data_IF_587691053789
#
_entry.id   IF_587691053789
#
_cell.length_a   1.000
_cell.length_b   1.000
_cell.length_c   1.000
_cell.angle_alpha   90.00
_cell.angle_beta   90.00
_cell.angle_gamma   90.00
#
_symmetry.space_group_name_H-M   'P 1'
#
loop_
_entity.id
_entity.type
_entity.pdbx_description
1 polymer ?
#
# COMPACT_ATOMS: atom_id res chain seq x y z
N UNK A 1 10.81 -6.42 -9.69
CA UNK A 1 10.37 -5.24 -9.90
C UNK A 1 11.87 -4.50 -10.17
N UNK A 2 11.44 -3.38 -10.08
CA UNK A 2 12.50 -2.19 -10.07
C UNK A 2 12.13 -1.44 -9.62
N UNK A 3 13.30 -0.29 -8.14
CA UNK A 3 12.89 0.73 -7.69
C UNK A 3 13.40 2.32 -8.05
N UNK A 4 12.82 2.98 -9.02
CA UNK A 4 13.21 3.85 -9.80
C UNK A 4 12.90 5.09 -8.44
N UNK A 5 13.58 5.63 -7.65
CA UNK A 5 13.72 6.68 -6.47
C UNK A 5 14.66 7.67 -7.32
N UNK A 6 13.50 8.73 -7.11
CA UNK A 6 13.58 10.28 -8.24
C UNK A 6 13.76 11.25 -6.96
N UNK A 7 13.47 11.26 -5.95
CA UNK A 7 12.77 11.94 -4.60
C UNK A 7 14.40 13.01 -4.60
N UNK A 8 15.75 12.23 -4.67
CA UNK A 8 16.66 12.71 -4.23
C UNK A 8 17.15 14.13 -5.32
N UNK A 9 16.82 13.94 -6.67
CA UNK A 9 17.15 14.99 -6.95
C UNK A 9 16.02 16.32 -7.30
N UNK A 10 16.79 17.60 -7.46
CA UNK A 10 15.94 18.38 -7.81
C UNK A 10 15.34 18.11 -9.08
N UNK A 11 14.23 19.03 -9.37
CA UNK A 11 13.22 18.15 -10.37
C UNK A 11 14.01 18.79 -11.45
N UNK A 12 14.93 19.63 -11.66
CA UNK A 12 15.65 19.70 -12.71
C UNK A 12 17.11 19.45 -13.19
N UNK A 13 17.09 18.54 -12.54
CA UNK A 13 18.55 17.41 -12.89
C UNK A 13 18.65 15.98 -14.19
N UNK A 14 19.31 15.91 -14.75
CA UNK A 14 18.90 14.51 -15.72
C UNK A 14 19.46 13.61 -15.19
N UNK A 15 18.34 12.64 -15.38
CA UNK A 15 18.27 11.23 -14.61
C UNK A 15 20.34 10.73 -14.72
N UNK A 16 20.29 9.95 -13.37
CA UNK A 16 21.32 8.61 -13.53
C UNK A 16 21.11 7.20 -13.99
N UNK A 17 19.67 7.50 -14.04
CA UNK A 17 18.86 6.10 -14.69
C UNK A 17 17.45 6.20 -15.98
N UNK A 18 18.38 6.34 -16.98
CA UNK A 18 16.99 6.46 -17.90
C UNK A 18 15.90 5.02 -17.80
N UNK A 19 14.57 5.40 -16.79
CA UNK A 19 13.88 5.01 -17.19
C UNK A 19 13.55 3.91 -18.11
N UNK A 20 13.79 4.48 -19.51
CA UNK A 20 13.76 3.79 -20.66
C UNK A 20 14.99 2.69 -20.69
N UNK A 21 15.90 3.27 -20.21
CA UNK A 21 17.58 2.02 -20.40
C UNK A 21 16.59 0.92 -19.62
N UNK A 22 15.79 0.90 -18.54
CA UNK A 22 15.37 0.01 -18.25
C UNK A 22 14.08 -0.55 -17.77
N UNK A 23 13.41 -0.19 -18.58
CA UNK A 23 12.06 -0.61 -18.80
C UNK A 23 12.14 -1.34 -20.35
N UNK A 24 13.01 -0.74 -20.92
CA UNK A 24 12.72 -0.49 -22.56
C UNK A 24 11.80 0.30 -23.18
N UNK A 25 11.32 0.79 -24.58
CA UNK A 25 10.48 1.69 -25.15
C UNK A 25 9.25 1.43 -25.05
N UNK A 26 8.70 -0.06 -25.08
CA UNK A 26 7.49 -0.69 -24.53
C UNK A 26 7.03 -0.72 -23.47
N UNK A 27 6.79 -0.14 -22.38
CA UNK A 27 5.83 0.01 -21.03
C UNK A 27 4.64 1.04 -21.04
N UNK A 28 4.13 0.67 -20.22
CA UNK A 28 3.00 1.46 -19.48
C UNK A 28 2.92 1.67 -18.05
N UNK A 29 2.82 3.18 -17.97
CA UNK A 29 2.61 4.20 -16.39
C UNK A 29 1.54 4.16 -15.93
N UNK A 30 1.63 3.62 -15.10
CA UNK A 30 -0.50 4.22 -14.07
C UNK A 30 0.42 5.24 -13.05
N UNK A 31 -0.63 6.08 -12.94
CA UNK A 31 -0.45 7.33 -12.70
C UNK A 31 -1.32 7.69 -11.30
N UNK A 32 -0.42 7.97 -10.11
CA UNK A 32 -1.53 8.18 -8.79
C UNK A 32 -0.73 8.04 -7.46
N UNK A 33 -1.59 8.16 -6.55
CA UNK A 33 -1.68 8.37 -5.31
C UNK A 33 -0.87 6.76 -4.75
N UNK A 34 -1.82 5.78 -5.21
CA UNK A 34 -1.64 4.20 -4.80
C UNK A 34 -1.49 3.97 -3.07
N UNK A 35 -1.76 4.64 -2.83
CA UNK A 35 -2.25 4.50 -1.45
C UNK A 35 -3.21 3.32 -0.63
N UNK A 36 -2.20 2.39 -0.16
CA UNK A 36 -3.00 0.64 -0.23
C UNK A 36 -3.32 0.28 -1.20
N UNK A 37 -2.62 0.36 -2.56
CA UNK A 37 -2.73 -0.44 -3.83
C UNK A 37 -4.02 -1.34 -3.93
N UNK A 38 -5.39 -0.74 -3.66
CA UNK A 38 -6.53 -1.54 -3.42
C UNK A 38 -7.26 -1.96 -4.76
N UNK A 39 -8.07 -2.53 -5.07
CA UNK A 39 -8.57 -3.19 -6.05
C UNK A 39 -9.00 -2.18 -7.39
N UNK A 40 -9.32 -0.92 -6.82
CA UNK A 40 -8.73 0.03 -8.00
C UNK A 40 -7.76 0.51 -8.29
N UNK A 41 -6.89 0.50 -8.06
CA UNK A 41 -5.61 0.83 -8.50
C UNK A 41 -4.50 -0.44 -8.88
N UNK A 42 -5.34 -1.65 -8.62
CA UNK A 42 -4.72 -2.89 -9.61
C UNK A 42 -5.99 -3.16 -10.42
N UNK A 43 -6.78 -2.57 -10.73
CA UNK A 43 -6.84 -1.94 -11.99
C UNK A 43 -6.77 -1.51 -13.03
N UNK A 44 -5.76 -0.59 -12.57
CA UNK A 44 -4.76 0.61 -13.55
C UNK A 44 -3.59 -0.37 -13.99
N UNK A 45 -3.08 -1.29 -13.18
CA UNK A 45 -2.28 -2.00 -13.28
C UNK A 45 -2.76 -3.40 -14.56
N UNK A 46 -3.59 -3.68 -14.26
CA UNK A 46 -4.01 -4.61 -15.26
C UNK A 46 -4.72 -4.14 -16.51
N UNK A 47 -4.92 -3.37 -16.71
CA UNK A 47 -5.14 -1.89 -17.54
C UNK A 47 -3.97 -1.35 -18.62
N UNK A 48 -2.71 -1.41 -17.70
CA UNK A 48 -1.61 -1.07 -18.20
C UNK A 48 -1.07 -2.67 -18.87
N UNK A 49 -1.25 -3.44 -18.34
CA UNK A 49 -0.60 -4.87 -18.71
C UNK A 49 -1.14 -5.25 -20.21
N UNK A 50 -2.54 -4.59 -20.32
CA UNK A 50 -3.50 -4.70 -21.90
C UNK A 50 -2.63 -4.12 -22.74
N UNK A 51 -2.29 -3.16 -22.53
CA UNK A 51 -1.26 -2.08 -23.49
C UNK A 51 0.22 -2.37 -23.95
N UNK A 52 0.89 -3.05 -22.77
CA UNK A 52 2.41 -3.19 -22.67
C UNK A 52 2.84 -4.24 -21.93
N UNK A 53 3.81 -4.78 -22.17
CA UNK A 53 4.90 -6.09 -22.14
C UNK A 53 4.93 -5.76 -20.08
N UNK A 54 5.06 -4.13 -19.86
CA UNK A 54 6.24 -3.96 -19.08
C UNK A 54 5.27 -2.79 -18.22
N UNK A 55 4.87 -3.17 -17.14
CA UNK A 55 4.14 -1.87 -16.43
C UNK A 55 5.10 -1.31 -14.63
N UNK A 56 4.72 0.16 -15.07
CA UNK A 56 5.43 0.88 -14.33
C UNK A 56 4.33 1.79 -13.60
N UNK A 57 4.67 1.62 -12.24
CA UNK A 57 3.09 2.04 -11.00
C UNK A 57 4.36 3.76 -10.78
N UNK A 58 3.93 4.87 -11.15
CA UNK A 58 4.49 6.04 -10.98
C UNK A 58 3.56 6.98 -9.70
N UNK A 59 4.61 7.51 -8.80
CA UNK A 59 3.46 7.75 -7.86
C UNK A 59 4.89 9.29 -7.07
N UNK A 60 4.12 9.76 -6.06
CA UNK A 60 4.72 11.04 -5.40
C UNK A 60 5.50 10.61 -4.04
N UNK A 61 6.66 11.44 -3.47
CA UNK A 61 6.77 11.57 -1.69
C UNK A 61 7.81 12.43 -2.25
N UNK A 62 7.43 13.09 -1.60
CA UNK A 62 5.82 13.37 -0.03
C UNK A 62 4.96 13.07 -1.01
N UNK A 63 3.48 12.89 -0.29
CA UNK A 63 2.18 13.01 -0.68
C UNK A 63 2.31 14.20 -1.07
N UNK A 64 1.03 14.40 -2.28
CA UNK A 64 0.73 15.98 -2.22
C UNK A 64 0.41 16.49 -1.01
N UNK A 65 -0.60 16.33 -0.73
CA UNK A 65 -1.12 16.40 0.62
C UNK A 65 -0.37 16.97 1.90
N UNK A 66 0.50 15.86 2.15
CA UNK A 66 1.80 16.22 3.09
C UNK A 66 2.34 17.42 2.94
N UNK A 67 3.11 18.05 1.42
CA UNK A 67 3.07 19.47 1.71
C UNK A 67 2.02 20.66 1.35
N UNK A 68 1.07 20.13 0.93
CA UNK A 68 -0.17 21.43 0.23
C UNK A 68 -0.98 21.51 1.71
N UNK A 69 -1.28 20.53 2.45
CA UNK A 69 -1.79 20.70 3.65
C UNK A 69 -1.88 19.52 4.81
N UNK A 70 -0.21 19.55 5.13
CA UNK A 70 0.52 18.70 6.29
C UNK A 70 -0.83 18.58 7.34
N UNK A 71 -1.30 19.45 8.11
CA UNK A 71 -2.25 19.30 9.23
C UNK A 71 -3.87 18.56 9.04
N UNK A 72 -3.88 18.35 7.88
CA UNK A 72 -4.99 17.35 6.86
C UNK A 72 -4.85 16.40 6.60
N UNK A 73 -3.02 15.79 6.27
CA UNK A 73 -2.94 14.58 5.32
C UNK A 73 -3.74 13.51 6.47
N UNK A 74 -4.25 12.77 5.48
CA UNK A 74 -4.97 11.51 6.09
C UNK A 74 -3.59 10.45 6.48
N UNK A 75 -4.01 9.66 7.54
CA UNK A 75 -2.56 8.40 8.09
C UNK A 75 -2.56 8.04 6.21
N UNK A 76 -1.46 7.03 6.79
CA UNK A 76 -0.93 6.33 5.25
C UNK A 76 -1.46 4.96 5.74
N UNK A 77 -2.05 4.33 4.54
CA UNK A 77 -2.71 2.59 4.32
C UNK A 77 -1.56 2.04 4.64
N UNK A 78 -0.27 2.28 3.85
CA UNK A 78 0.93 1.54 3.66
C UNK A 78 2.02 2.26 3.80
N UNK A 79 3.29 2.05 4.55
CA UNK A 79 4.58 2.60 4.15
C UNK A 79 5.40 2.71 3.09
N UNK A 80 6.09 3.67 2.37
CA UNK A 80 7.10 3.28 0.87
C UNK A 80 7.47 1.70 0.93
N UNK A 81 7.85 1.23 2.12
CA UNK A 81 8.60 0.23 2.00
C UNK A 81 7.27 -1.18 1.97
N UNK A 82 6.42 -0.90 2.06
CA UNK A 82 4.83 -1.75 2.10
C UNK A 82 4.23 -2.03 0.69
N UNK A 83 4.37 -0.52 -0.17
CA UNK A 83 3.92 -0.20 -1.22
C UNK A 83 4.72 -0.87 -2.19
N UNK A 84 6.20 -0.53 -1.84
CA UNK A 84 7.03 -1.70 -2.60
C UNK A 84 6.79 -3.34 -2.94
N UNK A 85 6.82 -3.54 -1.65
CA UNK A 85 6.32 -5.13 -1.41
C UNK A 85 5.30 -5.74 -2.39
N UNK A 86 4.10 -4.75 -2.18
CA UNK A 86 2.79 -4.73 -2.83
C UNK A 86 2.75 -4.60 -4.36
N UNK A 87 3.65 -3.80 -5.00
CA UNK A 87 3.75 -3.37 -6.02
C UNK A 87 4.42 -4.73 -6.70
N UNK A 88 5.67 -5.31 -6.12
CA UNK A 88 6.32 -6.46 -6.26
C UNK A 88 5.37 -7.45 -6.41
N UNK A 89 4.75 -7.93 -5.57
CA UNK A 89 3.55 -9.07 -5.27
C UNK A 89 2.65 -9.07 -6.73
N UNK A 90 2.11 -7.96 -6.78
CA UNK A 90 1.38 -7.27 -8.29
C UNK A 90 2.10 -8.13 -9.48
N UNK A 91 3.10 -8.25 -9.30
CA UNK A 91 3.81 -7.96 -10.80
C UNK A 91 4.59 -6.95 -11.38
N UNK A 92 4.56 -6.09 -10.65
CA UNK A 92 4.62 -4.62 -11.42
C UNK A 92 6.25 -4.99 -11.73
N UNK A 93 6.42 -3.90 -12.86
CA UNK A 93 7.78 -4.45 -13.61
C UNK A 93 8.94 -2.85 -12.90
N UNK A 94 8.52 -1.97 -12.45
CA UNK A 94 8.69 -0.40 -12.00
C UNK A 94 7.96 -0.08 -11.00
N UNK A 95 8.44 0.12 -10.04
CA UNK A 95 7.94 1.74 -9.18
C UNK A 95 8.63 2.85 -9.35
N UNK A 96 8.22 4.02 -9.61
CA UNK A 96 8.77 5.21 -10.40
C UNK A 96 7.98 6.29 -9.22
N UNK A 97 9.23 6.47 -7.55
CA UNK A 97 8.96 7.77 -7.04
C UNK A 97 9.68 8.93 -7.30
N UNK A 98 8.96 9.63 -7.95
CA UNK A 98 9.03 11.15 -8.09
C UNK A 98 9.11 12.25 -6.99
N UNK A 99 9.83 13.34 -6.52
CA UNK A 99 9.91 14.26 -5.39
C UNK A 99 8.56 15.04 -6.40
N UNK A 100 7.77 15.22 -5.29
CA UNK A 100 6.64 16.23 -4.84
C UNK A 100 7.11 17.55 -4.11
N UNK A 101 7.35 18.46 -4.59
CA UNK A 101 7.67 20.08 -3.59
C UNK A 101 6.58 20.65 -4.24
N UNK A 102 7.01 22.19 -3.71
CA UNK A 102 5.79 23.63 -4.20
C UNK A 102 6.36 24.13 -5.51
N UNK A 103 7.58 23.36 -6.43
CA UNK A 103 7.60 23.66 -7.87
C UNK A 103 6.33 22.83 -8.48
N UNK A 104 6.73 21.41 -8.18
CA UNK A 104 5.96 20.61 -9.15
C UNK A 104 4.14 20.79 -8.83
N UNK A 105 4.08 21.37 -7.24
CA UNK A 105 2.84 21.77 -7.18
C UNK A 105 2.36 22.88 -8.04
N UNK A 106 2.83 23.87 -8.39
CA UNK A 106 2.86 24.96 -8.85
C UNK A 106 2.77 24.70 -10.43
N UNK A 107 3.71 23.93 -11.35
CA UNK A 107 3.32 23.51 -12.71
C UNK A 107 1.58 23.32 -13.24
N UNK A 108 2.02 24.43 -14.50
CA UNK A 108 0.68 24.44 -15.39
C UNK A 108 0.37 22.52 -16.03
N UNK A 109 -0.84 22.17 -16.13
CA UNK A 109 -0.93 20.94 -16.58
C UNK A 109 -0.02 20.04 -17.85
N UNK A 110 -0.07 21.49 -18.93
CA UNK A 110 0.98 21.05 -19.92
C UNK A 110 2.42 21.11 -19.47
N UNK A 111 3.38 22.11 -18.51
CA UNK A 111 4.54 21.75 -18.20
C UNK A 111 4.18 20.37 -17.37
N UNK A 112 3.72 20.14 -16.59
CA UNK A 112 3.58 18.68 -15.86
C UNK A 112 3.59 17.70 -16.73
N UNK A 113 2.60 17.62 -18.20
CA UNK A 113 2.76 16.34 -18.69
C UNK A 113 3.90 16.69 -19.58
N UNK A 114 5.35 17.56 -20.09
CA UNK A 114 6.31 18.12 -20.75
C UNK A 114 7.34 17.28 -20.11
N UNK A 115 7.43 17.55 -18.61
CA UNK A 115 8.24 17.62 -17.71
C UNK A 115 8.48 16.00 -17.20
N UNK A 116 7.26 15.30 -17.10
CA UNK A 116 7.14 13.87 -16.51
C UNK A 116 7.23 12.98 -17.29
N UNK A 117 5.79 13.21 -18.53
CA UNK A 117 5.06 12.17 -18.99
C UNK A 117 6.19 12.23 -20.27
N UNK A 118 6.81 13.15 -20.70
CA UNK A 118 7.65 13.58 -21.87
C UNK A 118 8.75 13.34 -22.15
N UNK A 119 9.08 13.97 -21.30
CA UNK A 119 10.91 14.03 -21.25
C UNK A 119 11.54 13.08 -19.99
N UNK A 120 11.16 13.35 -19.35
CA UNK A 120 11.36 12.24 -17.56
C UNK A 120 11.23 10.47 -18.48
N UNK A 121 9.86 10.72 -18.57
CA UNK A 121 9.40 8.87 -18.48
C UNK A 121 9.41 8.62 -19.67
N UNK A 122 8.48 9.40 -20.81
CA UNK A 122 8.48 8.78 -21.55
C UNK A 122 7.99 7.21 -22.04
N UNK A 123 6.43 7.09 -21.65
CA UNK A 123 5.71 5.49 -21.51
C UNK A 123 5.25 5.73 -23.07
N UNK A 124 5.21 4.07 -23.44
CA UNK A 124 4.27 4.12 -24.55
C UNK A 124 2.74 4.21 -24.42
N UNK A 125 2.19 4.10 -23.24
CA UNK A 125 1.39 4.29 -22.70
C UNK A 125 0.92 4.91 -21.19
N UNK A 126 -0.26 5.99 -21.37
CA UNK A 126 -0.35 6.24 -19.54
C UNK A 126 -1.56 5.62 -19.31
N UNK A 127 -2.40 5.01 -18.21
CA UNK A 127 -3.27 4.84 -17.47
C UNK A 127 -3.43 5.59 -15.98
N UNK A 128 -4.83 5.90 -16.07
CA UNK A 128 -5.33 6.63 -15.48
C UNK A 128 -6.83 6.36 -14.50
N UNK A 129 -6.67 6.65 -13.55
CA UNK A 129 -8.20 6.28 -12.75
C UNK A 129 -9.28 7.74 -13.53
N UNK A 130 -10.52 7.62 -13.67
CA UNK A 130 -11.61 8.42 -13.92
C UNK A 130 -11.87 9.40 -12.97
N UNK A 131 -10.92 9.96 -12.22
CA UNK A 131 -10.81 11.22 -10.96
C UNK A 131 -9.71 11.52 -10.89
N UNK A 132 -8.55 11.07 -11.88
CA UNK A 132 -7.64 11.34 -12.17
C UNK A 132 -7.50 13.21 -11.91
N UNK A 133 -6.44 14.08 -11.42
CA UNK A 133 -6.68 15.37 -11.46
C UNK A 133 -4.91 15.82 -11.60
N UNK A 134 -4.38 16.71 -12.50
CA UNK A 134 -2.87 16.90 -11.77
C UNK A 134 -2.94 18.64 -12.58
N UNK A 135 -1.92 19.07 -12.44
CA UNK A 135 -1.33 20.28 -12.37
C UNK A 135 -1.78 21.42 -11.25
N UNK A 136 -1.03 22.34 -11.05
CA UNK A 136 -1.48 23.47 -10.10
C UNK A 136 -3.14 23.60 -9.82
N UNK A 137 -3.23 23.52 -9.00
CA UNK A 137 -4.76 23.57 -8.12
C UNK A 137 -5.71 22.78 -9.10
N UNK A 138 -5.23 21.66 -9.49
CA UNK A 138 -6.18 20.34 -9.97
C UNK A 138 -6.85 20.48 -11.51
N UNK A 139 -5.98 21.63 -12.14
CA UNK A 139 -6.31 22.21 -13.33
C UNK A 139 -6.60 21.28 -14.19
N UNK A 140 -5.85 20.02 -14.81
CA UNK A 140 -5.68 19.18 -15.62
C UNK A 140 -6.77 17.99 -15.25
N UNK A 141 -7.62 17.32 -15.84
CA UNK A 141 -8.35 16.17 -15.49
C UNK A 141 -8.17 15.05 -17.03
N UNK A 142 -8.55 13.77 -16.77
CA UNK A 142 -8.42 13.08 -17.92
C UNK A 142 -8.79 13.40 -19.62
N UNK A 143 -9.70 14.38 -19.83
CA UNK A 143 -9.81 14.72 -21.42
C UNK A 143 -8.45 15.51 -21.49
N UNK A 144 -8.20 16.65 -20.98
CA UNK A 144 -6.64 17.11 -20.90
C UNK A 144 -5.37 16.33 -21.48
N UNK A 145 -5.32 15.70 -19.86
CA UNK A 145 -4.56 14.41 -20.30
C UNK A 145 -4.02 14.18 -21.39
N UNK A 146 -5.60 13.50 -22.00
CA UNK A 146 -5.47 12.30 -23.38
C UNK A 146 -4.83 13.25 -24.60
N UNK A 147 -6.04 14.45 -24.67
CA UNK A 147 -5.22 15.42 -25.65
C UNK A 147 -3.85 15.75 -25.85
N UNK A 148 -3.05 15.87 -24.59
CA UNK A 148 -1.75 16.41 -24.42
C UNK A 148 -0.69 15.45 -24.64
N UNK A 149 -1.12 14.04 -24.49
CA UNK A 149 -0.20 12.79 -24.37
C UNK A 149 -0.77 12.23 -26.09
N UNK A 150 -1.65 12.54 -26.69
CA UNK A 150 -1.84 12.42 -28.19
C UNK A 150 -1.16 12.96 -28.94
N UNK A 151 -0.45 13.91 -28.67
CA UNK A 151 -0.10 15.14 -29.91
C UNK A 151 1.20 14.41 -29.32
N UNK A 152 2.14 13.86 -28.53
CA UNK A 152 3.21 13.02 -28.27
C UNK A 152 3.13 11.93 -28.49
N UNK A 153 2.34 10.88 -29.48
CA UNK A 153 2.50 9.92 -29.91
C UNK A 153 2.05 8.59 -28.63
N UNK A 154 1.71 9.42 -27.39
CA UNK A 154 1.39 8.58 -26.29
C UNK A 154 0.22 8.19 -26.14
N UNK A 155 0.01 6.60 -26.08
CA UNK A 155 -1.57 6.14 -25.63
C UNK A 155 -2.01 6.25 -24.33
N UNK A 156 -3.21 6.88 -24.06
CA UNK A 156 -3.92 7.25 -22.90
C UNK A 156 -4.78 6.21 -22.46
N UNK A 157 -5.08 5.79 -21.08
CA UNK A 157 -6.37 5.00 -20.90
C UNK A 157 -6.98 5.48 -19.27
N UNK A 158 -8.41 4.87 -19.14
CA UNK A 158 -9.21 6.08 -18.43
C UNK A 158 -9.69 4.44 -17.89
N UNK A 159 -9.35 4.09 -16.56
CA UNK A 159 -9.54 3.27 -16.10
C UNK A 159 -11.28 3.46 -15.40
N UNK A 160 -12.45 3.50 -15.52
CA UNK A 160 -13.47 3.60 -14.90
C UNK A 160 -13.76 3.41 -12.94
N UNK A 161 -14.77 4.16 -12.70
CA UNK A 161 -14.71 3.07 -11.09
C UNK A 161 -15.37 1.86 -10.87
N UNK A 162 -14.52 1.30 -10.05
CA UNK A 162 -14.72 0.03 -9.69
C UNK A 162 -16.07 -0.16 -8.36
N UNK A 163 -16.99 -0.65 -8.52
CA UNK A 163 -17.52 -1.06 -7.52
C UNK A 163 -17.39 -2.48 -7.38
N UNK A 164 -17.58 -3.34 -5.88
CA UNK A 164 -17.55 -4.20 -5.46
C UNK A 164 -19.19 -5.15 -5.63
N UNK A 165 -19.33 -5.83 -5.59
CA UNK A 165 -20.90 -6.32 -6.30
C UNK A 165 -21.43 -6.47 -4.39
N UNK A 166 -22.57 -5.67 -4.47
CA UNK A 166 -23.01 -5.71 -3.22
C UNK A 166 -22.69 -4.59 -2.07
N UNK A 167 -21.59 -3.20 -2.97
CA UNK A 167 -21.48 -2.31 -2.16
C UNK A 167 -21.94 -1.20 -2.55
N UNK A 168 -22.54 -0.57 -2.30
CA UNK A 168 -22.77 1.55 -2.09
C UNK A 168 -21.66 1.94 -1.53
N UNK A 169 -20.26 1.09 -1.21
CA UNK A 169 -19.28 2.21 -0.60
C UNK A 169 -18.62 2.48 -1.61
N UNK A 170 -17.87 3.76 -2.22
CA UNK A 170 -17.20 3.98 -3.28
C UNK A 170 -16.14 3.58 -2.97
N UNK A 171 -15.28 3.00 -3.70
CA UNK A 171 -13.87 1.81 -3.98
C UNK A 171 -13.00 3.21 -3.28
N UNK A 172 -12.25 3.17 -2.38
CA UNK A 172 -11.01 4.05 -2.58
C UNK A 172 -10.35 4.27 -1.27
N UNK A 173 -8.87 4.60 -1.22
CA UNK A 173 -8.00 4.73 0.47
C UNK A 173 -9.23 5.66 1.23
N UNK A 174 -9.80 6.91 1.03
CA UNK A 174 -10.97 7.00 1.60
C UNK A 174 -11.93 6.05 2.96
N UNK A 175 -12.59 5.20 1.77
CA UNK A 175 -13.21 4.63 1.98
C UNK A 175 -12.36 3.22 3.45
N UNK A 176 -11.28 2.85 2.80
CA UNK A 176 -10.39 1.59 3.32
C UNK A 176 -9.91 2.65 5.06
N UNK A 177 -9.53 3.70 5.00
CA UNK A 177 -9.07 4.33 5.88
C UNK A 177 -10.35 4.29 7.05
N UNK A 178 -11.49 4.87 6.85
CA UNK A 178 -12.78 4.58 7.24
C UNK A 178 -13.23 3.05 8.16
N UNK A 179 -12.80 2.36 7.54
CA UNK A 179 -13.21 1.00 7.83
C UNK A 179 -12.00 0.06 8.63
N UNK A 180 -10.84 0.86 8.46
CA UNK A 180 -9.38 0.42 9.48
C UNK A 180 -9.94 1.23 10.71
N UNK A 181 -10.39 2.39 10.30
CA UNK A 181 -10.44 3.47 11.48
C UNK A 181 -11.71 2.77 13.10
N UNK A 182 -12.53 1.98 11.90
CA UNK A 182 -13.94 1.23 13.07
C UNK A 182 -14.05 0.00 13.52
N UNK A 183 -12.44 -0.28 13.13
CA UNK A 183 -12.13 -1.59 13.11
C UNK A 183 -12.73 -2.74 12.31
N UNK A 184 -13.18 -2.16 11.20
CA UNK A 184 -13.67 -3.30 10.11
C UNK A 184 -12.59 -3.50 9.44
N UNK A 185 -11.65 -4.76 9.46
CA UNK A 185 -10.46 -4.70 8.79
C UNK A 185 -10.79 -5.95 7.71
N UNK A 186 -12.28 -6.84 7.91
CA UNK A 186 -12.20 -7.89 6.68
C UNK A 186 -13.23 -7.30 5.34
N UNK A 187 -13.22 -6.17 5.90
CA UNK A 187 -14.30 -5.26 5.45
C UNK A 187 -13.02 -4.36 4.30
N UNK A 188 -12.33 -3.93 4.84
CA UNK A 188 -10.89 -3.42 4.00
C UNK A 188 -10.02 -4.44 3.53
N UNK A 189 -10.37 -5.24 3.70
CA UNK A 189 -9.88 -7.14 2.85
C UNK A 189 -10.53 -6.95 2.31
N UNK A 190 -11.79 -6.45 1.68
CA UNK A 190 -12.58 -6.91 0.49
C UNK A 190 -11.95 -5.66 -0.32
N UNK A 191 -11.85 -4.48 -0.02
CA UNK A 191 -11.46 -3.49 -1.39
C UNK A 191 -10.22 -3.12 -1.51
N UNK A 192 -9.31 -3.34 -0.40
CA UNK A 192 -8.14 -4.18 -0.46
C UNK A 192 -7.37 -5.46 -1.51
N UNK A 193 -8.56 -6.21 -1.74
CA UNK A 193 -7.66 -7.68 -2.12
C UNK A 193 -6.78 -8.33 -1.51
N UNK A 194 -6.55 -8.08 -0.26
CA UNK A 194 -5.91 -8.73 0.95
C UNK A 194 -5.76 -8.24 2.33
N UNK A 195 -5.01 -8.83 3.31
CA UNK A 195 -5.68 -8.19 5.06
C UNK A 195 -4.81 -6.99 4.60
N UNK A 196 -5.76 -5.79 5.37
CA UNK A 196 -4.74 -4.89 5.67
C UNK A 196 -3.55 -5.10 6.88
N UNK A 197 -2.46 -4.31 6.52
CA UNK A 197 -1.34 -4.63 7.30
C UNK A 197 -0.82 -3.31 7.44
N UNK A 198 0.02 -4.08 9.13
CA UNK A 198 0.28 -2.52 9.64
C UNK A 198 1.97 -2.89 10.02
N UNK A 199 2.86 -2.04 9.26
CA UNK A 199 4.18 -1.95 9.82
C UNK A 199 4.85 -1.30 10.90
N UNK A 200 5.66 -1.79 11.46
CA UNK A 200 6.20 -1.27 13.21
C UNK A 200 7.54 -1.92 13.61
N UNK A 201 8.08 -1.20 14.20
CA UNK A 201 9.22 -2.07 15.20
C UNK A 201 8.79 -2.41 16.52
N UNK A 202 9.06 -3.83 16.65
CA UNK A 202 8.93 -4.09 17.77
C UNK A 202 9.82 -3.78 19.15
N UNK A 203 9.54 -2.74 19.91
CA UNK A 203 9.90 -2.62 21.76
C UNK A 203 9.66 -3.12 22.80
N UNK A 204 10.42 -2.55 23.51
CA UNK A 204 10.68 -3.74 24.92
C UNK A 204 9.16 -3.16 25.69
N UNK A 205 8.15 -3.69 25.74
CA UNK A 205 7.24 -3.05 26.49
C UNK A 205 7.23 -3.78 28.12
N UNK A 206 6.18 -3.91 28.72
CA UNK A 206 6.35 -4.24 30.11
C UNK A 206 6.87 -5.75 30.31
N UNK A 207 6.30 -6.41 29.65
CA UNK A 207 6.78 -7.96 29.48
C UNK A 207 5.85 -8.75 30.05
N UNK A 208 4.04 -8.40 30.27
CA UNK A 208 3.51 -8.76 30.98
C UNK A 208 2.89 -10.45 30.89
N UNK A 209 2.70 -10.28 29.66
CA UNK A 209 2.55 -11.68 29.12
C UNK A 209 3.09 -13.04 29.34
N UNK A 210 5.06 -12.43 29.44
CA UNK A 210 5.04 -13.49 30.01
C UNK A 210 5.13 -14.11 30.97
N UNK A 211 4.68 -13.69 32.01
CA UNK A 211 4.02 -14.39 33.28
C UNK A 211 2.59 -14.97 33.12
N UNK A 212 2.43 -14.39 32.24
CA UNK A 212 0.46 -15.12 31.93
C UNK A 212 0.92 -17.20 31.02
N UNK A 213 2.07 -16.93 30.78
CA UNK A 213 2.26 -18.12 29.69
C UNK A 213 1.90 -17.43 28.01
N UNK A 214 1.96 -16.46 27.41
CA UNK A 214 1.40 -15.55 26.64
C UNK A 214 2.36 -14.81 26.28
N UNK A 215 3.65 -14.75 25.62
CA UNK A 215 4.56 -13.62 25.54
C UNK A 215 4.18 -12.97 24.18
N UNK A 216 3.89 -11.19 24.07
CA UNK A 216 3.53 -10.48 23.40
C UNK A 216 4.60 -9.30 22.65
N UNK A 217 4.55 -9.30 21.67
CA UNK A 217 6.02 -8.36 21.28
C UNK A 217 4.69 -6.55 21.11
N UNK A 218 5.28 -5.93 22.19
CA UNK A 218 5.06 -4.71 21.49
C UNK A 218 5.72 -4.21 20.43
N UNK A 219 4.37 -3.41 19.65
CA UNK A 219 4.78 -3.26 18.01
C UNK A 219 4.46 -1.49 18.13
N UNK A 220 5.37 -1.14 17.80
CA UNK A 220 5.02 1.19 17.93
C UNK A 220 5.50 0.99 16.51
N UNK A 221 3.94 1.42 15.65
CA UNK A 221 3.54 2.09 14.34
C UNK A 221 3.48 3.44 14.12
N UNK A 222 3.60 3.91 13.31
CA UNK A 222 2.89 5.16 12.80
C UNK A 222 2.06 5.11 11.64
N UNK A 223 1.21 3.74 10.99
CA UNK A 223 0.28 3.78 10.15
C UNK A 223 -1.54 4.29 10.81
N UNK A 224 -1.57 3.93 10.44
CA UNK A 224 -3.33 3.85 10.74
C UNK A 224 -3.85 2.44 11.60
N UNK A 225 -3.78 2.33 12.78
CA UNK A 225 -4.28 1.81 13.28
C UNK A 225 -5.71 1.55 13.28
N UNK A 226 -6.07 0.34 13.19
CA UNK A 226 -7.75 -0.08 13.56
C UNK A 226 -7.92 0.14 15.58
N UNK A 227 -9.90 0.35 15.10
CA UNK A 227 -10.30 0.82 16.64
C UNK A 227 -9.71 -0.41 17.33
N UNK A 228 -9.32 0.13 18.98
CA UNK A 228 -9.26 -0.72 20.06
C UNK A 228 -9.99 -1.89 20.21
N UNK A 229 -9.31 -3.28 20.49
CA UNK A 229 -9.59 -4.59 20.25
C UNK A 229 -9.15 -5.49 19.95
N UNK A 230 -9.63 -6.43 20.04
CA UNK A 230 -8.48 -7.97 19.90
C UNK A 230 -8.86 -8.55 18.28
N UNK A 231 -7.85 -9.09 17.69
CA UNK A 231 -7.97 -9.35 16.72
C UNK A 231 -7.33 -10.07 16.64
N UNK A 232 -7.51 -11.40 15.53
CA UNK A 232 -6.95 -12.60 14.77
C UNK A 232 -6.03 -11.67 13.41
N UNK A 233 -4.44 -12.27 13.50
CA UNK A 233 -3.50 -11.76 12.70
C UNK A 233 -2.33 -12.20 12.20
N UNK A 234 -2.01 -12.02 11.14
CA UNK A 234 -0.55 -12.47 11.18
C UNK A 234 0.70 -11.75 11.64
N UNK A 235 1.38 -11.86 12.59
CA UNK A 235 3.15 -11.43 12.40
C UNK A 235 4.12 -11.45 11.75
N UNK A 236 4.18 -10.48 10.53
CA UNK A 236 5.31 -11.09 9.96
C UNK A 236 6.92 -10.07 10.12
N UNK A 237 7.82 -10.71 10.37
CA UNK A 237 9.18 -10.83 9.91
C UNK A 237 9.71 -9.51 9.16
N UNK A 238 10.12 -8.29 8.46
CA UNK A 238 10.40 -7.69 7.32
C UNK A 238 11.62 -7.93 7.38
N UNK A 239 12.44 -7.92 6.17
CA UNK A 239 14.26 -7.97 5.92
C UNK A 239 14.20 -6.95 4.47
N UNK A 240 15.56 -7.66 3.93
CA UNK A 240 15.88 -7.99 2.27
C UNK A 240 15.86 -8.68 1.71
N UNK A 241 15.54 -8.53 0.36
CA UNK A 241 15.59 -10.06 -0.57
C UNK A 241 16.79 -9.60 -0.86
N UNK A 242 17.85 -10.90 -1.57
CA UNK A 242 19.42 -10.80 -2.12
C UNK A 242 18.88 -9.91 -3.60
N UNK A 243 17.93 -9.58 -4.18
CA UNK A 243 18.27 -7.96 -5.26
C UNK A 243 18.32 -6.89 -4.50
N UNK A 244 18.04 -6.76 -3.14
CA UNK A 244 18.20 -5.28 -2.10
C UNK A 244 16.75 -4.87 -2.25
N UNK A 245 15.34 -5.51 -1.89
CA UNK A 245 14.47 -5.41 -1.72
C UNK A 245 13.87 -5.68 -0.26
N UNK A 246 12.88 -4.77 -0.21
CA UNK A 246 11.91 -5.26 0.69
C UNK A 246 11.35 -6.42 0.60
N UNK A 247 11.16 -7.52 1.72
CA UNK A 247 10.42 -8.67 1.64
C UNK A 247 9.70 -8.90 2.93
N UNK A 248 9.32 -10.08 3.60
CA UNK A 248 9.10 -10.89 4.36
C UNK A 248 9.97 -12.02 4.60
N UNK A 249 10.51 -12.31 5.83
CA UNK A 249 11.43 -13.37 5.57
C UNK A 249 10.75 -14.53 6.63
N UNK A 250 10.13 -14.34 7.19
CA UNK A 250 9.45 -15.30 8.25
C UNK A 250 7.64 -14.77 8.47
N UNK A 251 6.97 -15.40 8.79
CA UNK A 251 5.83 -15.08 9.61
C UNK A 251 4.91 -16.11 10.39
N UNK A 252 3.90 -15.76 10.98
CA UNK A 252 3.59 -16.34 12.61
C UNK A 252 1.93 -16.02 12.67
N UNK A 253 1.15 -17.14 12.50
CA UNK A 253 -0.27 -17.01 13.40
C UNK A 253 -0.53 -16.34 14.37
N UNK A 254 -1.07 -15.15 14.94
CA UNK A 254 -0.77 -14.41 15.92
C UNK A 254 -2.14 -13.63 16.41
N UNK A 255 -2.30 -13.23 17.64
CA UNK A 255 -3.46 -12.52 17.77
C UNK A 255 -3.02 -11.21 18.48
N UNK A 256 -3.50 -10.22 18.26
CA UNK A 256 -2.94 -9.20 18.73
C UNK A 256 -4.36 -8.28 19.64
N UNK A 257 -3.71 -7.74 20.44
CA UNK A 257 -4.55 -6.77 21.05
C UNK A 257 -3.84 -5.32 20.87
N UNK A 258 -5.43 -4.32 20.73
CA UNK A 258 -4.64 -3.09 20.02
C UNK A 258 -5.90 -2.18 21.38
N UNK A 259 -5.02 -2.03 22.30
CA UNK A 259 -5.98 -0.81 23.46
C UNK A 259 -4.94 0.44 24.85
N UNK A 260 -5.40 1.05 25.02
CA UNK A 260 -4.95 1.93 26.14
C UNK A 260 -4.71 1.51 27.40
N UNK A 261 -3.60 1.85 27.69
CA UNK A 261 -2.87 1.53 29.07
C UNK A 261 -3.28 2.74 30.16
N UNK A 262 -4.48 3.06 30.34
CA UNK A 262 -5.18 4.00 31.56
C UNK A 262 -4.76 3.45 33.03
N UNK A 263 -3.92 2.80 32.97
CA UNK A 263 -3.19 2.23 34.25
C UNK A 263 -1.77 3.14 34.86
N UNK A 264 -0.72 2.84 33.75
CA UNK A 264 0.03 3.37 33.47
C UNK A 264 0.58 4.66 33.57
N UNK A 265 0.00 4.53 31.89
CA UNK A 265 0.06 6.48 31.46
C UNK A 265 -1.81 6.67 31.26
N UNK A 266 -2.16 7.20 31.99
CA UNK A 266 -3.50 7.88 32.41
C UNK A 266 -3.78 8.82 31.60
N UNK A 267 -2.53 9.66 30.79
CA UNK A 267 -2.36 11.14 30.85
C UNK A 267 -2.18 10.77 28.93
N UNK A 268 -1.64 9.66 28.62
CA UNK A 268 -1.06 9.80 27.08
C UNK A 268 -2.24 9.43 26.26
N UNK A 269 -3.27 8.62 26.19
CA UNK A 269 -4.41 7.97 25.82
C UNK A 269 -3.95 7.38 24.75
N UNK A 270 -2.57 6.88 24.62
CA UNK A 270 -1.65 5.99 23.58
C UNK A 270 -2.19 4.74 23.54
N UNK A 271 -2.39 4.22 22.11
CA UNK A 271 -2.89 2.92 21.86
C UNK A 271 -1.60 2.22 21.61
N UNK A 272 -1.37 0.89 22.73
CA UNK A 272 -0.49 0.42 22.63
C UNK A 272 -0.76 -1.46 21.56
N UNK A 273 -0.29 -1.73 20.25
CA UNK A 273 -0.40 -2.98 19.87
C UNK A 273 0.43 -4.13 20.68
N UNK A 274 0.00 -5.10 21.10
CA UNK A 274 0.65 -6.00 21.67
C UNK A 274 -0.10 -7.52 21.10
N UNK A 275 1.30 -8.18 20.56
CA UNK A 275 0.82 -9.05 19.33
C UNK A 275 1.55 -10.35 20.15
N UNK A 276 0.76 -11.87 20.44
CA UNK A 276 0.77 -12.75 20.76
C UNK A 276 1.39 -13.79 19.48
N UNK A 277 2.40 -14.14 18.73
CA UNK A 277 2.17 -15.43 18.37
C UNK A 277 2.19 -16.38 18.49
N UNK A 278 1.62 -17.16 17.81
CA UNK A 278 1.17 -18.93 18.18
C UNK A 278 1.89 -19.69 17.90
N UNK A 279 1.77 -20.69 18.70
CA UNK A 279 2.59 -21.58 18.89
C UNK A 279 4.52 -22.00 18.65
N UNK A 280 4.82 -20.38 18.71
CA UNK A 280 6.30 -20.18 18.85
C UNK A 280 6.51 -18.96 19.91
N UNK A 281 7.87 -19.50 20.38
CA UNK A 281 8.22 -18.50 21.24
C UNK A 281 9.96 -17.63 20.48
N UNK A 282 9.01 -16.35 20.76
CA UNK A 282 10.07 -15.55 19.71
C UNK A 282 10.82 -14.79 20.17
N UNK A 283 10.99 -14.61 21.90
CA UNK A 283 11.81 -14.48 22.40
C UNK A 283 12.50 -12.84 22.32
N UNK A 284 13.57 -12.66 22.35
CA UNK A 284 14.24 -10.96 22.53
C UNK A 284 14.36 -10.90 20.82
N UNK A 285 14.39 -12.34 19.98
CA UNK A 285 14.89 -12.35 18.54
C UNK A 285 14.15 -11.18 17.92
N UNK A 286 12.92 -10.61 18.06
CA UNK A 286 12.24 -9.34 17.48
C UNK A 286 12.73 -8.32 18.13
N UNK A 287 13.30 -7.66 19.03
CA UNK A 287 13.32 -6.63 19.81
C UNK A 287 14.33 -5.85 18.28
N UNK A 288 13.61 -4.94 18.27
CA UNK A 288 14.04 -3.44 17.20
C UNK A 288 14.05 -4.18 16.01
N UNK A 289 13.17 -4.68 15.83
CA UNK A 289 13.37 -5.61 13.96
C UNK A 289 11.77 -4.80 13.78
N UNK A 290 12.10 -4.58 12.74
CA UNK A 290 10.76 -4.42 11.81
C UNK A 290 10.06 -5.50 11.53
N UNK A 291 8.42 -5.14 11.79
CA UNK A 291 7.58 -6.34 11.52
C UNK A 291 6.49 -5.72 10.97
N UNK A 292 5.24 -6.33 10.24
CA UNK A 292 4.09 -6.00 9.75
C UNK A 292 2.74 -6.85 10.93
N UNK A 293 2.03 -6.24 10.89
CA UNK A 293 1.42 -6.90 11.56
C UNK A 293 -0.45 -7.30 10.37
N UNK A 294 -0.54 -8.37 10.03
CA UNK A 294 -1.40 -8.06 9.21
C UNK A 294 -2.92 -8.77 9.51
N UNK A 295 -4.28 -7.70 9.52
CA UNK A 295 -5.17 -8.11 10.36
C UNK A 295 -6.36 -9.01 9.92
N UNK A 296 -6.45 -9.82 10.25
CA UNK A 296 -7.42 -11.16 9.47
C UNK A 296 -8.89 -10.57 9.99
N UNK A 297 -9.20 -10.69 11.49
CA UNK A 297 -10.79 -10.25 11.63
C UNK A 297 -11.00 -9.58 13.20
N UNK A 298 -12.00 -9.21 13.60
CA UNK A 298 -11.99 -8.66 14.95
C UNK A 298 -12.39 -9.52 15.74
N UNK A 299 -11.74 -9.84 16.73
CA UNK A 299 -12.77 -10.52 17.71
C UNK A 299 -13.59 -10.42 18.47
N UNK A 300 -13.45 -9.41 19.38
CA UNK A 300 -13.90 -8.83 20.41
C UNK A 300 -13.40 -7.30 20.31
N UNK A 301 -14.55 -6.64 21.32
CA UNK A 301 -13.97 -4.86 22.13
C UNK A 301 -12.91 -5.24 23.38
N UNK A 302 -12.39 -4.49 24.01
CA UNK A 302 -11.27 -4.80 24.75
C UNK A 302 -12.30 -4.71 26.13
N UNK A 303 -12.04 -5.64 27.06
CA UNK A 303 -12.57 -6.08 27.98
C UNK A 303 -11.65 -5.95 29.22
N UNK A 304 -11.86 -5.26 30.58
CA UNK A 304 -11.27 -5.77 32.20
C UNK A 304 -11.59 -7.08 32.63
N UNK A 305 -10.96 -7.38 32.91
CA UNK A 305 -10.89 -9.18 33.58
C UNK A 305 -10.82 -9.27 35.24
N UNK A 306 -10.99 -9.85 35.80
CA UNK A 306 -11.36 -10.04 37.38
C UNK A 306 -10.67 -10.88 37.69
N UNK A 307 -8.95 -10.51 37.36
CA UNK A 307 -7.93 -10.99 37.76
C UNK A 307 -6.79 -12.15 36.66
N UNK A 308 -6.17 -12.82 36.94
CA UNK A 308 -4.91 -13.77 36.09
C UNK A 308 -5.59 -14.21 35.22
N UNK A 309 -6.74 -15.57 35.87
CA UNK A 309 -6.97 -16.45 35.36
C UNK A 309 -8.31 -15.79 34.20
N UNK A 310 -9.13 -15.25 34.73
CA UNK A 310 -10.01 -15.02 33.78
C UNK A 310 -8.99 -14.29 32.73
N UNK A 311 -8.28 -13.36 32.54
CA UNK A 311 -7.56 -13.25 31.93
C UNK A 311 -6.92 -14.12 30.79
N UNK A 312 -5.99 -15.37 31.15
CA UNK A 312 -5.89 -16.16 30.81
C UNK A 312 -6.80 -17.41 29.98
N UNK A 313 -7.90 -17.23 30.50
CA UNK A 313 -9.15 -18.01 30.07
C UNK A 313 -9.62 -17.64 28.69
N UNK A 314 -9.27 -15.60 28.28
CA UNK A 314 -10.39 -15.50 27.49
C UNK A 314 -9.03 -15.45 26.17
N UNK A 315 -7.75 -15.15 26.82
CA UNK A 315 -6.78 -15.42 25.79
C UNK A 315 -6.89 -16.49 24.96
N UNK A 316 -6.84 -17.89 25.86
CA UNK A 316 -6.98 -19.48 25.09
C UNK A 316 -8.34 -19.04 24.14
N UNK A 317 -9.45 -18.99 24.88
CA UNK A 317 -10.62 -18.65 23.59
C UNK A 317 -10.24 -17.36 22.77
N UNK A 318 -9.75 -16.60 22.49
CA UNK A 318 -9.67 -15.61 21.46
C UNK A 318 -8.41 -16.41 20.36
N UNK A 319 -7.56 -17.08 21.03
CA UNK A 319 -6.67 -18.04 20.38
C UNK A 319 -7.69 -19.35 19.29
N UNK A 320 -8.52 -20.38 20.06
CA UNK A 320 -9.41 -20.88 19.61
C UNK A 320 -10.20 -19.98 18.40
N UNK A 321 -10.70 -19.18 19.28
CA UNK A 321 -11.77 -18.51 17.78
C UNK A 321 -10.89 -18.07 16.79
N UNK A 322 -9.43 -17.48 16.60
CA UNK A 322 -8.58 -17.21 16.02
C UNK A 322 -8.43 -18.26 15.11
N UNK A 323 -7.79 -19.36 15.39
CA UNK A 323 -7.59 -20.63 14.54
C UNK A 323 -8.12 -20.68 12.99
N UNK A 324 -9.25 -21.15 13.16
CA UNK A 324 -10.05 -20.90 11.61
C UNK A 324 -10.32 -19.96 10.97
N UNK A 325 -10.44 -18.64 11.53
CA UNK A 325 -10.28 -17.61 10.44
C UNK A 325 -8.97 -17.27 9.86
N UNK A 326 -7.36 -17.72 10.79
CA UNK A 326 -5.98 -17.78 9.98
C UNK A 326 -6.46 -18.50 8.95
N UNK A 327 -6.59 -20.02 9.31
CA UNK A 327 -6.09 -20.80 8.02
C UNK A 327 -6.85 -20.86 6.73
N UNK A 328 -8.07 -20.20 7.33
CA UNK A 328 -8.67 -19.32 5.80
C UNK A 328 -8.07 -17.94 5.08
N UNK A 329 -7.59 -17.61 5.82
CA UNK A 329 -7.01 -16.06 5.16
C UNK A 329 -5.75 -16.08 4.61
N UNK A 330 -4.70 -17.01 4.92
CA UNK A 330 -3.38 -17.19 4.94
C UNK A 330 -3.04 -16.51 3.56
N UNK A 331 -3.67 -16.85 2.28
CA UNK A 331 -3.59 -16.57 1.12
C UNK A 331 -3.64 -15.59 0.50
N UNK A 332 -4.45 -14.45 1.95
CA UNK A 332 -4.92 -12.91 1.57
C UNK A 332 -3.62 -11.97 1.90
N UNK A 333 -2.64 -12.74 2.93
CA UNK A 333 -1.09 -11.74 3.70
C UNK A 333 -0.70 -11.16 2.37
N UNK A 334 -0.79 -11.96 1.16
CA UNK A 334 0.04 -11.35 -0.23
C UNK A 334 -1.21 -11.04 -1.14
N UNK A 335 -1.46 -10.02 -1.93
CA UNK A 335 -2.30 -9.76 -3.09
C UNK A 335 -1.55 -10.81 -4.37
N UNK A 336 -2.74 -11.73 -5.00
CA UNK A 336 -2.12 -12.10 -6.24
C UNK A 336 -1.82 -11.09 -7.37
N UNK A 337 -0.64 -11.82 -8.30
CA UNK A 337 -0.04 -11.13 -9.31
C UNK A 337 -1.27 -10.85 -9.85
N UNK A 338 -1.65 -9.54 -10.67
CA UNK A 338 -2.36 -8.59 -11.74
C UNK A 338 -1.69 -9.09 -12.86
N UNK A 339 -2.59 -9.87 -13.66
CA UNK A 339 -2.38 -10.63 -15.26
C UNK A 339 -3.42 -9.91 -16.04
N UNK A 340 -3.41 -9.59 -17.10
CA UNK A 340 -3.84 -9.13 -18.39
C UNK A 340 -5.48 -9.92 -18.28
N UNK A 341 -6.00 -9.15 -18.58
CA UNK A 341 -7.89 -9.49 -19.15
C UNK A 341 -7.73 -10.63 -20.01
N UNK A 342 -8.58 -11.78 -20.23
CA UNK A 342 -8.54 -12.62 -21.34
C UNK A 342 -9.37 -11.40 -22.34
N UNK A 343 -8.20 -11.57 -23.51
CA UNK A 343 -9.16 -10.74 -24.97
C UNK A 343 -8.59 -9.55 -25.24
N UNK A 344 -8.21 -8.90 -23.88
CA UNK A 344 -7.43 -7.32 -24.74
C UNK A 344 -6.93 -7.05 -25.58
N UNK A 345 -7.36 -6.33 -26.73
CA UNK A 345 -6.50 -6.02 -27.75
C UNK A 345 -5.59 -5.08 -27.36
N UNK A 346 -4.43 -4.93 -28.11
CA UNK A 346 -3.68 -4.13 -27.97
C UNK A 346 -4.19 -2.63 -28.71
N UNK A 347 -3.76 -1.61 -27.55
CA UNK A 347 -4.29 -0.19 -28.83
C UNK A 347 -3.79 -0.47 -30.18
N UNK A 348 -4.53 0.59 -31.56
CA UNK A 348 -4.73 0.17 -32.71
C UNK A 348 -3.01 0.47 -32.86
N UNK A 349 -1.86 0.27 -33.87
CA UNK A 349 -0.61 1.36 -33.69
C UNK A 349 -0.74 2.51 -33.91
N UNK A 350 -0.28 3.52 -33.53
CA UNK A 350 0.14 4.54 -34.46
C UNK A 350 0.31 5.07 -35.77
N UNK A 351 -0.70 5.32 -36.57
CA UNK A 351 -0.54 5.42 -37.91
C UNK A 351 0.93 6.06 -38.54
N UNK A 352 1.71 6.86 -37.36
CA UNK A 352 3.01 7.83 -37.83
C UNK A 352 4.00 7.43 -37.17
N UNK A 353 3.59 6.35 -36.43
CA UNK A 353 5.33 5.77 -36.38
C UNK A 353 6.08 5.36 -37.75
N UNK A 354 7.23 5.81 -37.86
CA UNK A 354 8.52 5.40 -38.61
C UNK A 354 8.14 4.29 -39.21
N UNK A 355 7.98 3.78 -40.06
CA UNK A 355 8.32 2.80 -40.75
C UNK A 355 9.70 2.25 -40.67
N UNK A 356 10.69 1.59 -40.06
CA UNK A 356 12.23 1.03 -39.97
C UNK A 356 12.03 0.54 -41.42
N UNK A 357 13.06 1.66 -42.12
CA UNK A 357 13.74 1.14 -43.19
C UNK A 357 14.81 0.06 -43.49
N UNK A 358 14.28 -0.60 -44.08
CA UNK A 358 15.59 -2.22 -44.52
C UNK A 358 16.85 -1.74 -43.66
#
# INVERSE_FOLDING_TARGET
>A
MRLLDLTARPATAAPQSDPRALLGETYAACLGAFDGMHLGHQALVRQARALAPKVAVVTFEPRPTDILAPDRAPPRLQTPGQRERVCRDLGVDALTVLRFDREVAGLSPQAFVDRFLIDLLAPSAVVVGYDFRFGARRAGGTPELAQMLASAGIASAVVEEISLPDSETKLGSTAIRQLVSSGAVERATDLLGRLYALAGTVVHGAARGRGLGFPTANVRSTGLLPAPGVYACFLGLLGESEDGGRCELEHWPAVANLGSNPTFDPDSGALHLEVHALDVQLGERLYDREVEVAFVARLRDEQRFDGPEALRAAIAKDIQDARPLLAAADHLRHPAPVRAAPGAQPPPKNPNAPEDAP
#
